data_IF_366624908890
#
_entry.id   IF_366624908890
#
_cell.length_a   1.000
_cell.length_b   1.000
_cell.length_c   1.000
_cell.angle_alpha   90.00
_cell.angle_beta   90.00
_cell.angle_gamma   90.00
#
_symmetry.space_group_name_H-M   'P 1'
#
loop_
_entity.id
_entity.type
_entity.pdbx_description
1 polymer ?
#
# COMPACT_ATOMS: atom_id res chain seq x y z
N UNK A 1 24.77 -32.19 21.21
CA UNK A 1 23.30 -31.82 21.03
C UNK A 1 23.17 -30.61 21.46
N UNK A 2 23.21 -29.56 20.35
CA UNK A 2 23.13 -28.11 20.75
C UNK A 2 22.32 -27.50 20.60
N UNK A 3 21.33 -27.02 21.33
CA UNK A 3 19.65 -26.22 21.21
C UNK A 3 20.07 -25.61 20.26
N UNK A 4 19.39 -25.72 19.42
CA UNK A 4 19.08 -24.44 18.40
C UNK A 4 18.15 -23.24 18.69
N UNK A 5 18.86 -22.50 19.52
CA UNK A 5 18.35 -21.07 19.91
C UNK A 5 17.36 -20.59 18.33
N UNK A 6 15.74 -20.72 18.76
CA UNK A 6 14.75 -20.14 17.80
C UNK A 6 14.72 -18.93 17.99
N UNK A 7 15.41 -17.94 17.79
CA UNK A 7 15.21 -15.93 17.63
C UNK A 7 14.43 -15.78 16.87
N UNK A 8 13.24 -15.54 17.56
CA UNK A 8 12.10 -14.83 16.92
C UNK A 8 12.53 -13.24 17.08
N UNK A 9 12.64 -12.66 15.66
CA UNK A 9 12.45 -11.28 15.57
C UNK A 9 11.32 -10.76 14.96
N UNK A 10 10.82 -9.70 15.61
CA UNK A 10 9.38 -8.72 15.52
C UNK A 10 9.90 -7.73 15.15
N UNK A 11 9.58 -6.93 14.16
CA UNK A 11 9.56 -5.95 12.93
C UNK A 11 8.08 -4.81 13.28
N UNK A 12 8.23 -4.14 13.81
CA UNK A 12 6.94 -3.35 13.67
C UNK A 12 7.07 -1.94 13.12
N UNK A 13 6.22 -1.12 12.27
CA UNK A 13 6.28 -0.08 11.31
C UNK A 13 4.84 0.47 10.90
N UNK A 14 4.89 1.45 11.41
CA UNK A 14 3.49 2.07 10.61
C UNK A 14 2.82 1.59 9.85
N UNK A 15 1.95 1.78 9.13
CA UNK A 15 1.18 1.71 7.60
C UNK A 15 1.82 2.78 6.88
N UNK A 16 2.16 3.91 6.77
CA UNK A 16 3.21 4.47 6.18
C UNK A 16 3.89 5.60 7.05
N UNK A 17 5.49 5.73 6.64
CA UNK A 17 6.50 6.31 7.47
C UNK A 17 5.98 7.79 6.74
N UNK A 18 6.69 8.77 7.85
CA UNK A 18 6.69 10.00 7.49
C UNK A 18 7.30 10.84 6.66
N UNK A 19 8.43 9.41 5.97
CA UNK A 19 9.17 10.49 5.02
C UNK A 19 8.38 9.73 4.23
N UNK A 20 7.61 8.38 3.83
CA UNK A 20 6.85 8.56 2.61
C UNK A 20 5.85 9.49 2.38
N UNK A 21 4.87 9.84 3.34
CA UNK A 21 3.94 10.70 3.22
C UNK A 21 4.82 12.10 2.67
N UNK A 22 5.60 12.36 2.97
CA UNK A 22 6.81 13.68 2.31
C UNK A 22 6.98 13.78 0.75
N UNK A 23 7.45 12.55 0.90
CA UNK A 23 7.50 12.49 -0.31
C UNK A 23 6.41 12.41 -1.64
N UNK A 24 5.55 11.56 -0.66
CA UNK A 24 4.24 11.45 -1.56
C UNK A 24 2.86 12.57 -2.15
N UNK A 25 3.78 13.46 -0.60
CA UNK A 25 2.94 14.99 -0.68
C UNK A 25 3.59 15.49 -1.58
N UNK A 26 4.94 15.60 -1.57
CA UNK A 26 5.78 16.56 -3.11
C UNK A 26 5.18 16.22 -4.74
N UNK A 27 5.52 14.46 -4.43
CA UNK A 27 4.65 14.36 -5.76
C UNK A 27 3.34 14.44 -6.42
N UNK A 28 2.56 14.68 -5.59
CA UNK A 28 1.12 14.50 -5.73
C UNK A 28 1.02 15.84 -6.07
N UNK A 29 1.47 17.04 -5.26
CA UNK A 29 1.65 18.12 -5.62
C UNK A 29 2.14 19.08 -7.02
N UNK A 30 3.20 17.89 -7.30
CA UNK A 30 3.76 18.38 -8.57
C UNK A 30 3.23 17.93 -9.42
N UNK A 31 2.45 16.35 -9.52
CA UNK A 31 1.44 15.87 -10.26
C UNK A 31 0.39 16.65 -10.88
N UNK A 32 -0.25 17.41 -9.62
CA UNK A 32 -1.41 18.24 -9.96
C UNK A 32 -1.41 19.40 -10.17
N UNK A 33 0.02 20.11 -10.09
CA UNK A 33 0.57 21.24 -11.12
C UNK A 33 0.12 21.17 -12.54
N UNK A 34 1.34 19.96 -13.06
CA UNK A 34 0.74 19.40 -14.02
C UNK A 34 -0.12 19.27 -14.83
N UNK A 35 -1.44 18.52 -14.02
CA UNK A 35 -2.60 17.80 -14.41
C UNK A 35 -3.35 19.31 -14.54
N UNK A 36 -3.65 20.28 -13.59
CA UNK A 36 -4.06 21.55 -13.70
C UNK A 36 -3.76 22.19 -15.39
N UNK A 37 -2.35 22.42 -15.79
CA UNK A 37 -2.04 23.07 -16.70
C UNK A 37 -2.38 22.33 -18.09
N UNK A 38 -2.40 21.10 -18.03
CA UNK A 38 -2.75 19.84 -19.15
C UNK A 38 -4.49 19.84 -19.15
N UNK A 39 -4.94 19.21 -18.37
CA UNK A 39 -6.56 19.11 -18.58
C UNK A 39 -6.96 18.57 -17.13
N UNK A 40 -7.63 19.67 -16.30
CA UNK A 40 -7.94 19.20 -14.68
C UNK A 40 -9.09 17.70 -14.92
N UNK A 41 -9.64 18.09 -15.57
CA UNK A 41 -11.24 17.06 -15.57
C UNK A 41 -10.91 15.59 -15.40
N UNK A 42 -9.45 15.44 -16.25
CA UNK A 42 -9.10 14.27 -16.91
C UNK A 42 -8.20 13.87 -15.69
N UNK A 43 -7.54 15.04 -15.57
CA UNK A 43 -6.38 14.36 -13.82
C UNK A 43 -7.49 14.47 -12.58
N UNK A 44 -8.35 14.56 -12.32
CA UNK A 44 -9.46 13.83 -11.28
C UNK A 44 -9.83 12.80 -10.95
N UNK A 45 -9.03 12.11 -12.27
CA UNK A 45 -8.98 10.27 -12.25
C UNK A 45 -8.44 9.50 -11.18
N UNK A 46 -7.52 10.52 -10.97
CA UNK A 46 -6.32 10.54 -9.38
C UNK A 46 -7.31 9.78 -8.28
N UNK A 47 -8.07 10.96 -7.99
CA UNK A 47 -8.90 10.37 -6.98
C UNK A 47 -9.20 8.94 -6.69
N UNK A 48 -10.40 8.24 -7.78
CA UNK A 48 -10.87 7.05 -7.92
C UNK A 48 -9.93 6.09 -7.79
N UNK A 49 -8.86 6.28 -8.88
CA UNK A 49 -7.75 5.17 -9.07
C UNK A 49 -6.48 5.18 -7.74
N UNK A 50 -6.31 6.65 -6.64
CA UNK A 50 -6.13 6.67 -5.31
C UNK A 50 -6.57 5.20 -4.36
N UNK A 51 -8.17 5.58 -4.55
CA UNK A 51 -8.77 4.62 -3.58
C UNK A 51 -8.71 3.20 -3.64
N UNK A 52 -8.83 2.96 -5.11
CA UNK A 52 -8.59 1.78 -5.93
C UNK A 52 -6.99 1.29 -5.95
N UNK A 53 -6.45 1.65 -5.54
CA UNK A 53 -5.01 1.48 -5.01
C UNK A 53 -4.95 1.15 -3.66
N UNK A 54 -5.54 2.10 -2.55
CA UNK A 54 -5.16 1.57 -1.55
C UNK A 54 -5.96 0.21 -0.82
N UNK A 55 -7.62 0.40 -1.01
CA UNK A 55 -7.61 -0.88 -1.08
C UNK A 55 -7.40 -2.05 -1.77
N UNK A 56 -6.56 -2.11 -2.46
CA UNK A 56 -5.45 -3.07 -3.02
C UNK A 56 -4.65 -3.71 -2.11
N UNK A 57 -3.95 -2.34 -1.66
CA UNK A 57 -3.10 -2.54 -0.91
C UNK A 57 -3.46 -2.80 0.46
N UNK A 58 -4.28 -2.40 0.89
CA UNK A 58 -4.81 -2.88 2.30
C UNK A 58 -5.96 -3.65 2.48
N UNK A 59 -6.06 -4.10 1.53
CA UNK A 59 -7.51 -5.46 1.45
C UNK A 59 -7.86 -6.49 2.78
N UNK A 60 -6.52 -6.62 2.91
CA UNK A 60 -6.62 -7.26 4.26
C UNK A 60 -6.80 -6.92 5.41
N UNK A 61 -6.46 -6.02 5.44
CA UNK A 61 -6.64 -4.81 6.35
C UNK A 61 -8.36 -4.51 6.85
N UNK A 62 -8.94 -4.06 5.55
CA UNK A 62 -10.15 -3.62 5.21
C UNK A 62 -10.88 -4.92 5.97
N UNK A 63 -10.84 -5.97 5.36
CA UNK A 63 -11.52 -6.96 5.48
C UNK A 63 -11.14 -7.44 6.95
N UNK A 64 -10.18 -7.46 7.89
CA UNK A 64 -9.82 -7.94 9.00
C UNK A 64 -9.82 -6.48 9.88
N UNK A 65 -11.12 -5.38 9.43
CA UNK A 65 -11.35 -4.37 10.42
C UNK A 65 -11.88 -4.67 11.82
N UNK A 66 -13.12 -5.55 11.36
CA UNK A 66 -13.65 -6.07 12.40
C UNK A 66 -13.09 -7.15 13.74
N UNK A 67 -12.29 -7.18 13.24
CA UNK A 67 -11.58 -8.91 14.19
C UNK A 67 -10.35 -7.88 14.72
N UNK A 68 -9.51 -6.89 14.24
CA UNK A 68 -8.73 -6.39 14.82
C UNK A 68 -9.49 -5.14 15.62
N UNK A 69 -10.30 -4.43 15.87
CA UNK A 69 -10.72 -3.84 16.54
C UNK A 69 -11.26 -4.75 17.53
N UNK A 70 -12.03 -5.89 17.70
CA UNK A 70 -12.32 -6.97 18.89
C UNK A 70 -11.09 -7.13 19.63
N UNK A 71 -9.56 -7.85 19.00
CA UNK A 71 -8.96 -8.64 19.35
C UNK A 71 -7.74 -8.30 20.06
N UNK A 72 -7.91 -6.84 19.04
CA UNK A 72 -6.71 -5.76 19.28
C UNK A 72 -5.54 -6.24 18.00
N UNK A 73 -5.17 -7.36 17.50
CA UNK A 73 -4.79 -8.10 16.36
C UNK A 73 -5.02 -8.80 15.85
N UNK A 74 -4.81 -8.67 14.38
CA UNK A 74 -5.00 -9.22 13.23
C UNK A 74 -4.01 -10.07 12.76
N UNK A 75 -3.58 -11.82 12.59
CA UNK A 75 -2.53 -12.07 12.06
C UNK A 75 -2.70 -12.89 11.08
N UNK A 76 -1.90 -13.11 10.22
CA UNK A 76 -1.71 -13.91 8.91
C UNK A 76 -0.32 -14.98 8.52
N UNK A 77 -0.76 -16.16 8.25
CA UNK A 77 0.40 -16.95 8.42
C UNK A 77 0.71 -16.81 6.97
N UNK A 78 1.86 -17.28 6.03
CA UNK A 78 2.22 -17.14 4.83
C UNK A 78 2.05 -17.88 4.63
N UNK A 79 0.70 -18.68 3.68
CA UNK A 79 1.47 -19.59 2.71
C UNK A 79 1.83 -19.54 1.37
N UNK A 80 3.16 -20.53 1.23
CA UNK A 80 3.48 -20.26 -0.14
C UNK A 80 2.94 -19.94 -1.37
N UNK A 81 1.84 -21.28 -1.56
CA UNK A 81 0.80 -21.06 -2.74
C UNK A 81 -0.35 -19.38 -2.71
N UNK A 82 -0.53 -18.97 -1.57
CA UNK A 82 -1.07 -17.59 -1.25
C UNK A 82 0.05 -16.26 -1.59
N UNK A 83 1.12 -16.75 -1.07
CA UNK A 83 1.87 -15.63 -1.31
C UNK A 83 2.41 -15.56 -2.68
N UNK A 84 2.71 -16.57 -3.25
CA UNK A 84 2.85 -16.74 -4.85
C UNK A 84 1.08 -16.14 -5.72
N UNK A 85 0.39 -16.33 -5.20
CA UNK A 85 -0.34 -15.83 -6.02
C UNK A 85 -0.60 -14.31 -5.74
N UNK A 86 -0.81 -13.72 -4.78
CA UNK A 86 -0.45 -12.46 -4.14
C UNK A 86 0.51 -11.61 -5.19
N UNK A 87 1.92 -12.23 -4.93
CA UNK A 87 2.80 -11.39 -5.52
C UNK A 87 3.26 -11.17 -7.38
N UNK A 88 2.20 -12.29 -7.99
CA UNK A 88 1.53 -12.35 -9.39
C UNK A 88 0.37 -10.99 -9.72
N UNK A 89 -0.29 -11.00 -8.99
CA UNK A 89 -1.47 -10.22 -8.34
C UNK A 89 -0.92 -8.61 -8.20
N UNK A 90 0.22 -8.62 -7.28
CA UNK A 90 0.74 -7.59 -7.59
C UNK A 90 1.53 -7.02 -8.66
N UNK A 91 2.27 -7.70 -9.36
CA UNK A 91 2.95 -7.59 -10.61
C UNK A 91 2.02 -6.94 -11.48
N UNK A 92 1.29 -8.30 -11.96
CA UNK A 92 -0.11 -7.69 -13.06
C UNK A 92 -0.53 -6.09 -12.58
N UNK A 93 -1.03 -5.94 -11.39
CA UNK A 93 -1.42 -4.77 -11.32
C UNK A 93 -0.53 -3.71 -11.73
N UNK A 94 0.90 -3.79 -11.17
CA UNK A 94 1.91 -2.83 -11.64
C UNK A 94 2.09 -2.63 -12.65
N UNK A 95 2.41 -3.80 -13.61
CA UNK A 95 2.46 -3.88 -15.10
C UNK A 95 1.16 -3.14 -16.32
N UNK A 96 -0.16 -3.19 -15.27
CA UNK A 96 -1.06 -2.43 -15.99
C UNK A 96 -1.51 -0.87 -15.80
N UNK A 97 -0.40 -0.63 -14.47
CA UNK A 97 -0.01 0.95 -14.47
C UNK A 97 0.47 1.46 -15.32
N UNK A 98 1.68 1.10 -15.93
CA UNK A 98 2.78 1.04 -16.86
C UNK A 98 2.42 1.16 -18.16
N UNK A 99 1.54 0.13 -18.40
CA UNK A 99 1.31 -0.19 -19.31
C UNK A 99 0.23 0.45 -19.93
N UNK A 100 -0.58 0.90 -19.30
CA UNK A 100 -2.12 1.70 -19.51
C UNK A 100 -1.79 3.31 -20.41
N UNK A 101 -0.55 4.15 -19.49
CA UNK A 101 -0.17 5.31 -19.83
C UNK A 101 0.19 4.80 -21.81
N UNK A 102 0.60 3.89 -22.00
CA UNK A 102 1.64 4.29 -23.48
C UNK A 102 0.69 2.92 -24.24
N UNK A 103 -0.78 2.77 -24.14
CA UNK A 103 -1.87 2.22 -24.82
C UNK A 103 -2.85 3.41 -24.57
N UNK A 104 -3.12 4.67 -24.15
CA UNK A 104 -3.76 5.06 -24.12
C UNK A 104 -3.07 6.55 -24.98
N UNK A 105 -1.61 6.40 -25.39
CA UNK A 105 -1.10 7.60 -26.03
C UNK A 105 -1.35 7.43 -27.90
N UNK A 106 -1.60 6.16 -27.95
CA UNK A 106 -2.07 5.97 -29.29
C UNK A 106 -3.81 6.42 -29.51
N UNK A 107 -4.75 6.86 -28.41
CA UNK A 107 -6.10 7.67 -28.78
C UNK A 107 -6.37 8.31 -28.18
N UNK A 108 -5.49 9.31 -27.21
CA UNK A 108 -5.53 10.43 -26.90
C UNK A 108 -4.77 11.53 -27.54
N UNK A 109 -4.85 12.88 -27.45
CA UNK A 109 -4.40 13.82 -27.63
C UNK A 109 -3.42 13.93 -26.69
N UNK A 110 -2.05 14.96 -26.68
CA UNK A 110 -0.83 15.03 -26.09
C UNK A 110 -1.39 15.52 -24.66
N UNK A 111 -2.50 16.21 -24.47
CA UNK A 111 -2.48 17.29 -23.59
C UNK A 111 -3.15 16.50 -22.57
N UNK A 112 -4.59 15.84 -22.80
CA UNK A 112 -5.58 14.55 -22.07
C UNK A 112 -4.78 13.39 -21.87
N UNK A 113 -3.55 13.02 -22.59
CA UNK A 113 -2.63 11.56 -22.46
C UNK A 113 -2.00 12.33 -21.01
N UNK A 114 -1.08 13.42 -20.93
CA UNK A 114 -0.10 13.88 -19.77
C UNK A 114 -1.23 13.79 -18.53
N UNK A 115 -2.25 14.58 -19.03
CA UNK A 115 -3.05 14.57 -17.58
C UNK A 115 -3.39 13.28 -17.17
N UNK A 116 -3.98 12.37 -17.75
CA UNK A 116 -4.18 10.91 -17.64
C UNK A 116 -3.07 10.11 -16.63
N UNK A 117 -1.78 10.21 -17.73
CA UNK A 117 -0.50 9.76 -16.96
C UNK A 117 -0.21 10.00 -15.61
N UNK A 118 -0.10 11.07 -15.64
CA UNK A 118 0.15 11.66 -14.64
C UNK A 118 -1.12 11.39 -13.45
N UNK A 119 -2.69 11.22 -13.85
CA UNK A 119 -3.22 11.15 -12.80
C UNK A 119 -2.75 9.10 -12.07
N UNK A 120 -2.33 8.27 -13.44
CA UNK A 120 -1.81 6.93 -12.96
C UNK A 120 -1.36 7.08 -12.32
N UNK A 121 -0.32 7.68 -12.49
CA UNK A 121 1.61 7.31 -11.99
C UNK A 121 0.74 8.13 -10.27
N UNK A 122 0.51 9.18 -10.16
CA UNK A 122 0.36 9.77 -8.90
C UNK A 122 -0.23 9.12 -8.06
N UNK A 123 -1.06 8.35 -8.37
CA UNK A 123 -2.35 7.66 -7.94
C UNK A 123 -2.10 6.78 -6.85
N UNK A 124 -0.69 6.55 -7.12
CA UNK A 124 0.43 5.78 -6.03
C UNK A 124 0.62 5.89 -4.64
N UNK A 125 1.37 7.50 -4.86
CA UNK A 125 1.99 8.45 -4.12
C UNK A 125 0.49 8.65 -3.50
N UNK A 126 -0.65 9.31 -4.11
CA UNK A 126 -1.97 9.90 -3.60
C UNK A 126 -2.43 8.56 -2.55
N UNK A 127 -2.26 7.26 -3.02
CA UNK A 127 -3.06 6.26 -2.03
C UNK A 127 -1.99 6.23 -0.81
N UNK A 128 -0.57 6.36 -0.64
CA UNK A 128 -0.27 6.75 0.73
C UNK A 128 -0.59 7.86 1.44
N UNK A 129 -0.88 8.96 0.58
CA UNK A 129 -1.65 10.20 1.40
C UNK A 129 -3.22 9.48 2.56
N UNK A 130 -3.73 8.87 1.07
CA UNK A 130 -4.94 8.29 1.85
C UNK A 130 -4.51 6.59 3.14
N UNK A 131 -3.41 6.13 2.81
CA UNK A 131 -3.18 5.50 4.09
C UNK A 131 -2.36 5.75 5.38
N UNK A 132 -1.92 6.90 5.01
CA UNK A 132 -1.51 7.97 6.32
C UNK A 132 -3.20 8.37 7.27
N UNK A 133 -4.12 9.14 6.25
CA UNK A 133 -5.12 9.56 6.79
C UNK A 133 -6.25 8.39 7.80
N UNK A 134 -6.03 6.87 6.93
CA UNK A 134 -6.71 6.12 7.18
C UNK A 134 -6.27 5.20 8.57
N UNK A 135 -4.96 5.62 8.77
CA UNK A 135 -4.12 5.46 9.78
C UNK A 135 -4.22 6.31 11.23
N UNK A 136 -4.73 7.47 10.69
CA UNK A 136 -4.81 8.55 11.87
C UNK A 136 -6.52 8.04 12.01
N UNK A 137 -7.55 8.61 11.25
CA UNK A 137 -8.96 7.39 11.86
C UNK A 137 -8.95 6.42 12.53
N UNK A 138 -8.10 5.31 12.03
CA UNK A 138 -8.10 4.31 12.68
C UNK A 138 -7.87 4.57 14.46
N UNK A 139 -6.66 5.03 14.47
CA UNK A 139 -5.86 5.81 15.91
C UNK A 139 -6.75 6.58 16.63
N UNK A 140 -7.72 7.79 16.15
CA UNK A 140 -8.66 8.54 16.81
C UNK A 140 -9.49 7.16 17.38
N UNK A 141 -9.75 6.66 16.21
CA UNK A 141 -11.40 5.89 16.86
C UNK A 141 -10.91 4.81 17.97
N UNK A 142 -9.54 4.28 18.20
CA UNK A 142 -9.33 3.49 18.86
C UNK A 142 -8.56 3.86 19.96
N UNK A 143 -8.24 5.17 19.68
CA UNK A 143 -7.57 5.69 21.05
C UNK A 143 -6.42 4.83 21.19
N UNK A 144 -5.76 4.35 20.06
CA UNK A 144 -4.37 2.91 19.93
C UNK A 144 -3.70 3.06 18.98
N UNK A 145 -2.20 3.04 18.51
CA UNK A 145 -1.48 3.24 17.57
C UNK A 145 -1.84 1.72 16.36
N UNK A 146 -1.56 2.15 15.45
CA UNK A 146 -2.15 1.28 14.87
C UNK A 146 -0.34 0.70 14.21
N UNK A 147 0.01 -0.59 13.81
CA UNK A 147 1.15 -0.75 13.67
C UNK A 147 1.37 -2.36 12.94
N UNK A 148 1.97 -2.20 11.88
CA UNK A 148 1.85 -3.72 11.02
C UNK A 148 2.99 -4.18 11.57
N UNK A 149 3.02 -5.49 11.75
CA UNK A 149 4.28 -6.15 12.13
C UNK A 149 4.47 -7.37 11.43
N UNK A 150 5.43 -7.86 11.65
CA UNK A 150 6.11 -8.99 10.58
C UNK A 150 7.55 -9.69 11.69
N UNK A 151 6.78 -11.23 12.02
CA UNK A 151 7.40 -11.93 12.90
C UNK A 151 8.32 -12.82 11.89
N UNK A 152 9.80 -12.55 12.03
CA UNK A 152 10.54 -13.81 11.65
C UNK A 152 11.11 -14.98 12.29
N UNK A 153 11.41 -16.16 12.14
CA UNK A 153 12.11 -17.21 13.05
C UNK A 153 13.79 -17.42 12.10
N UNK A 154 14.22 -17.62 12.65
CA UNK A 154 15.30 -18.36 11.73
C UNK A 154 15.32 -20.11 12.03
N UNK A 155 15.62 -20.71 11.25
CA UNK A 155 15.72 -22.15 11.18
C UNK A 155 16.78 -22.51 10.49
N UNK A 156 17.58 -22.66 11.08
CA UNK A 156 18.96 -23.55 10.71
C UNK A 156 19.90 -22.00 10.15
N UNK A 157 20.07 -22.27 9.13
CA UNK A 157 20.58 -21.07 8.48
C UNK A 157 19.84 -19.73 7.62
N UNK A 158 18.44 -20.27 7.18
CA UNK A 158 17.29 -19.06 6.65
C UNK A 158 16.34 -19.03 7.40
N UNK A 159 16.10 -17.23 7.27
CA UNK A 159 15.08 -16.37 7.87
C UNK A 159 13.89 -16.47 6.96
N UNK A 160 12.90 -17.22 7.70
CA UNK A 160 11.49 -17.14 7.26
C UNK A 160 10.52 -16.92 8.35
N UNK A 161 9.48 -16.08 7.13
CA UNK A 161 8.67 -15.11 8.42
C UNK A 161 7.67 -15.99 8.43
N UNK A 162 7.73 -15.69 9.68
CA UNK A 162 6.04 -17.00 10.30
C UNK A 162 4.74 -16.50 10.55
N UNK A 163 4.61 -14.74 10.70
CA UNK A 163 3.78 -14.47 10.91
C UNK A 163 3.44 -13.28 10.48
N UNK A 164 2.35 -12.39 10.13
CA UNK A 164 2.52 -11.13 9.82
C UNK A 164 1.17 -10.70 10.27
N UNK A 165 0.63 -9.06 9.99
CA UNK A 165 -0.31 -8.48 10.37
C UNK A 165 -0.62 -7.16 10.93
N UNK A 166 -1.47 -6.71 11.41
CA UNK A 166 -1.69 -5.80 12.32
C UNK A 166 -2.28 -5.62 13.68
N UNK A 167 -1.65 -4.91 14.37
CA UNK A 167 -1.89 -4.61 15.94
C UNK A 167 -2.42 -3.02 16.09
N UNK A 168 -3.36 -3.07 17.42
CA UNK A 168 -3.68 -1.75 17.97
C UNK A 168 -3.30 -1.80 19.40
N UNK A 169 -1.68 -0.99 19.70
CA UNK A 169 -1.10 -0.79 20.89
C UNK A 169 -1.39 0.64 21.33
#
# INVERSE_FOLDING_TARGET
MTTTSHASYTEERSLVTRKELIFSTIFVIAGGFVGILTSPELFLVILPLSVSVLLFKEWKLFRGMRELQRTGVLRFEPRFKTNRKEANRSLVVVLLLIATPMVLSFFLPPLPWLAITMAIVMSWPASNLLEGMTQLTIEKRTGKKLRKFYTWTSFRDDVVMKDYGWSLK
#
